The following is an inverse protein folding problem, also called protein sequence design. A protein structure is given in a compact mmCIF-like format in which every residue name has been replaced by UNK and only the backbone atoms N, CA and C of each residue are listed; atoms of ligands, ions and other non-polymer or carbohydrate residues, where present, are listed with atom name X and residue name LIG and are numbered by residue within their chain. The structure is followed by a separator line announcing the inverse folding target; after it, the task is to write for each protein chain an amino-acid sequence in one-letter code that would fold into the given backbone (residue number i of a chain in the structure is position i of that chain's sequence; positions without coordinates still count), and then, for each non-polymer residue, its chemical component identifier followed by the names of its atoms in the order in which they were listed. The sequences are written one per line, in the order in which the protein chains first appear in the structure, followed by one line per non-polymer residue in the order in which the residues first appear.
data_IF_292344061855
#
_entry.id   IF_292344061855
#
_cell.length_a   1.000
_cell.length_b   1.000
_cell.length_c   1.000
_cell.angle_alpha   90.00
_cell.angle_beta   90.00
_cell.angle_gamma   90.00
#
_symmetry.space_group_name_H-M   'P 1'
#
loop_
_entity.id
_entity.type
_entity.pdbx_description
1 polymer ?
#
# COMPACT_ATOMS: atom_id res chain seq x y z
N UNK A 1 -6.07 4.90 -25.42
CA UNK A 1 -4.83 4.30 -24.33
C UNK A 1 -5.46 4.33 -23.49
N UNK A 2 -6.59 3.38 -22.46
CA UNK A 2 -7.04 3.97 -21.22
C UNK A 2 -5.25 3.88 -20.48
N UNK A 3 -4.71 4.77 -20.04
CA UNK A 3 -3.70 4.80 -19.39
C UNK A 3 -4.13 4.33 -17.62
N UNK A 4 -4.28 2.66 -17.24
CA UNK A 4 -4.95 2.62 -16.43
C UNK A 4 -4.01 2.83 -14.77
N UNK A 5 -4.11 4.31 -14.69
CA UNK A 5 -4.11 5.20 -13.63
C UNK A 5 -4.45 4.23 -12.03
N UNK A 6 -3.56 3.78 -11.46
CA UNK A 6 -4.17 3.30 -9.96
C UNK A 6 -4.24 4.17 -9.29
N UNK A 7 -5.04 4.97 -8.96
CA UNK A 7 -4.99 5.99 -7.30
C UNK A 7 -5.47 5.55 -5.99
N UNK A 8 -4.64 5.64 -5.63
CA UNK A 8 -4.73 5.31 -4.20
C UNK A 8 -5.44 6.96 -2.77
N UNK A 9 -6.19 6.76 -2.65
CA UNK A 9 -6.36 8.25 -1.43
C UNK A 9 -6.51 7.51 -0.08
N UNK A 10 -5.80 7.89 0.49
CA UNK A 10 -6.22 7.84 2.16
C UNK A 10 -7.29 8.07 2.89
N UNK A 11 -7.90 9.19 2.14
CA UNK A 11 -9.68 9.31 2.15
C UNK A 11 -10.68 8.05 2.49
N UNK A 12 -9.76 7.42 1.43
CA UNK A 12 -11.12 5.93 1.00
C UNK A 12 -11.34 5.25 2.12
N UNK A 13 -10.33 5.18 2.75
CA UNK A 13 -9.41 3.94 4.15
C UNK A 13 -10.12 4.02 4.75
N UNK A 14 -10.83 3.15 5.10
CA UNK A 14 -11.71 2.19 6.65
C UNK A 14 -10.87 2.34 8.00
N UNK A 15 -8.97 2.91 7.77
CA UNK A 15 -8.33 2.38 8.37
C UNK A 15 -8.31 4.13 9.01
N UNK A 16 -8.74 5.25 8.15
CA UNK A 16 -8.38 6.45 8.23
C UNK A 16 -8.32 7.05 9.92
N UNK A 17 -7.92 7.60 10.55
CA UNK A 17 -7.61 8.30 11.92
C UNK A 17 -7.10 7.28 13.05
N UNK A 18 -7.03 6.30 12.34
CA UNK A 18 -6.41 4.85 13.63
C UNK A 18 -5.05 5.51 13.61
N UNK A 19 -4.40 4.29 15.36
CA UNK A 19 -3.08 4.18 15.28
C UNK A 19 -2.30 3.45 14.29
N UNK A 20 -3.03 2.53 12.69
CA UNK A 20 -2.37 2.31 11.57
C UNK A 20 -1.88 3.19 10.83
N UNK A 21 -2.35 4.11 10.41
CA UNK A 21 -1.63 5.39 9.96
C UNK A 21 -0.02 5.75 9.81
N UNK A 22 -0.11 5.57 11.39
CA UNK A 22 1.20 5.90 12.08
C UNK A 22 2.34 4.69 11.04
N UNK A 23 2.01 3.72 10.62
CA UNK A 23 2.90 2.67 10.51
C UNK A 23 2.53 2.16 9.08
N UNK A 24 1.34 3.34 8.23
CA UNK A 24 1.17 2.89 7.04
C UNK A 24 2.26 3.08 6.00
N UNK A 25 2.17 2.11 5.20
CA UNK A 25 3.57 1.96 3.98
C UNK A 25 2.91 3.02 3.02
N UNK A 26 1.49 3.50 2.79
CA UNK A 26 0.66 4.32 2.17
C UNK A 26 1.44 5.70 2.41
N UNK A 27 1.50 6.17 3.59
CA UNK A 27 2.28 7.78 4.09
C UNK A 27 3.73 7.44 2.61
N UNK A 28 4.62 6.53 3.05
CA UNK A 28 5.55 6.39 2.32
C UNK A 28 5.74 6.59 0.74
N UNK A 29 4.51 6.00 0.07
CA UNK A 29 4.33 5.89 -1.51
C UNK A 29 3.77 7.91 -1.22
N UNK A 30 3.06 8.24 -0.88
CA UNK A 30 2.38 9.23 -1.18
C UNK A 30 2.79 10.64 -0.80
N UNK A 31 3.83 10.69 -0.27
CA UNK A 31 4.86 11.80 0.45
C UNK A 31 5.85 12.24 -0.63
N UNK A 32 6.27 10.75 -1.73
CA UNK A 32 6.82 11.04 -2.72
C UNK A 32 7.10 11.99 -3.64
N UNK A 33 7.94 12.44 -4.09
CA UNK A 33 7.27 13.54 -6.05
C UNK A 33 6.79 12.02 -6.66
N UNK A 34 6.13 13.15 -7.79
CA UNK A 34 5.18 12.37 -8.89
C UNK A 34 6.04 11.88 -9.46
N UNK A 35 7.04 11.82 -10.00
CA UNK A 35 8.44 11.23 -10.87
C UNK A 35 9.07 10.29 -10.20
N UNK A 36 8.97 10.03 -8.95
CA UNK A 36 9.94 9.23 -7.92
C UNK A 36 9.02 7.52 -8.19
N UNK A 37 9.45 6.60 -9.34
CA UNK A 37 8.73 5.12 -9.09
C UNK A 37 9.43 4.50 -8.11
N UNK A 38 8.42 3.97 -7.71
CA UNK A 38 7.94 2.76 -6.41
C UNK A 38 8.49 1.54 -7.41
N UNK A 39 9.50 1.00 -7.10
CA UNK A 39 10.05 -0.24 -7.47
C UNK A 39 10.07 -1.29 -6.92
N UNK A 40 9.35 -2.51 -7.02
CA UNK A 40 9.03 -3.57 -6.33
C UNK A 40 9.24 -5.24 -7.36
N UNK A 41 10.66 -5.72 -6.91
CA UNK A 41 10.93 -6.53 -7.94
C UNK A 41 9.82 -8.07 -7.59
N UNK A 42 10.12 -8.52 -8.69
CA UNK A 42 9.42 -10.08 -8.85
C UNK A 42 9.35 -11.15 -7.48
N UNK A 43 10.91 -10.80 -7.39
CA UNK A 43 11.37 -11.92 -6.24
C UNK A 43 10.92 -11.31 -4.46
N UNK A 44 11.10 -10.21 -4.49
CA UNK A 44 10.95 -8.55 -3.23
C UNK A 44 9.21 -9.36 -3.28
N UNK A 45 8.30 -9.06 -4.36
CA UNK A 45 7.26 -9.23 -4.48
C UNK A 45 6.83 -10.91 -3.64
N UNK A 46 7.17 -11.74 -3.81
CA UNK A 46 7.31 -12.92 -3.58
C UNK A 46 7.15 -13.72 -2.07
N UNK A 47 8.71 -13.03 -1.89
CA UNK A 47 9.08 -12.80 -0.51
C UNK A 47 8.07 -12.52 0.38
N UNK A 48 7.90 -11.51 0.15
CA UNK A 48 6.62 -10.39 0.87
C UNK A 48 5.06 -11.27 1.07
N UNK A 49 4.93 -11.82 -0.32
CA UNK A 49 3.78 -13.06 0.14
C UNK A 49 4.00 -14.04 0.98
N UNK A 50 5.75 -15.02 0.93
CA UNK A 50 5.53 -15.66 1.41
C UNK A 50 5.46 -15.57 3.27
N UNK A 51 6.00 -13.92 3.30
CA UNK A 51 6.05 -13.63 4.77
C UNK A 51 4.60 -13.47 5.30
N UNK A 52 4.24 -13.16 4.88
CA UNK A 52 2.61 -12.60 4.86
C UNK A 52 1.75 -14.19 5.12
N UNK A 53 1.41 -15.18 4.25
CA UNK A 53 1.55 -16.17 4.47
C UNK A 53 1.79 -17.10 5.77
N UNK A 54 3.38 -16.55 6.29
CA UNK A 54 3.48 -17.14 7.14
C UNK A 54 2.86 -16.59 8.62
N UNK A 55 2.49 -15.85 8.33
CA UNK A 55 2.64 -14.23 9.69
C UNK A 55 3.67 -13.74 10.42
N UNK A 56 4.48 -13.59 9.61
CA UNK A 56 6.28 -12.83 9.95
C UNK A 56 6.02 -11.39 9.47
N UNK A 57 4.89 -10.48 8.83
CA UNK A 57 4.96 -9.42 8.47
C UNK A 57 3.21 -9.08 8.04
N UNK A 58 2.95 -7.96 8.56
CA UNK A 58 1.49 -7.29 8.53
C UNK A 58 0.87 -7.51 6.76
N UNK A 59 -0.14 -7.69 6.79
CA UNK A 59 -0.96 -7.53 5.57
C UNK A 59 -0.67 -6.52 5.17
N UNK A 60 -1.18 -5.72 3.97
CA UNK A 60 -1.63 -4.26 3.54
C UNK A 60 -2.99 -3.88 4.21
N UNK A 61 -2.53 -3.54 4.93
CA UNK A 61 -3.88 -2.21 5.70
C UNK A 61 -4.67 -1.56 5.38
N UNK A 62 -4.25 -0.65 3.76
CA UNK A 62 -5.17 0.01 3.72
C UNK A 62 -6.31 -0.86 2.63
N UNK A 63 -7.27 -0.55 3.50
CA UNK A 63 -8.86 -1.19 2.92
C UNK A 63 -9.44 0.15 2.52
N UNK A 64 -9.69 0.10 1.08
CA UNK A 64 -11.27 0.67 0.57
C UNK A 64 -12.06 0.56 1.03
N UNK A 65 -13.01 1.62 2.23
CA UNK A 65 -13.87 1.68 2.21
C UNK A 65 -15.54 1.34 1.00
N UNK A 66 -15.90 0.38 1.32
CA UNK A 66 -16.85 -0.33 0.45
C UNK A 66 -18.00 1.08 0.71
N UNK A 67 -18.06 1.23 -0.76
CA UNK A 67 -19.12 2.50 -0.95
C UNK A 67 -20.46 1.75 -1.26
#
# INVERSE_FOLDING_TARGET
MDDASFSISCDDCTMQHSDHCCDCVVTFICEREPDDAVVIDAEEARALRLLIGAGLVPELRHAKRSG
#
